data_IF_228099368356
#
_entry.id   IF_228099368356
#
_cell.length_a   1.000
_cell.length_b   1.000
_cell.length_c   1.000
_cell.angle_alpha   90.00
_cell.angle_beta   90.00
_cell.angle_gamma   90.00
#
_symmetry.space_group_name_H-M   'P 1'
#
loop_
_entity.id
_entity.type
_entity.pdbx_description
1 polymer ?
#
# COMPACT_ATOMS: atom_id res chain seq x y z
N UNK A 1 -17.11 -13.57 18.36
CA UNK A 1 -15.37 -13.57 18.19
C UNK A 1 -15.02 -12.84 17.04
N UNK A 2 -14.09 -11.86 16.90
CA UNK A 2 -13.26 -11.46 15.97
C UNK A 2 -12.66 -12.49 14.87
N UNK A 3 -13.54 -12.35 13.24
CA UNK A 3 -12.63 -12.47 12.39
C UNK A 3 -11.85 -12.03 12.04
N UNK A 4 -11.67 -10.96 12.39
CA UNK A 4 -10.32 -10.00 11.50
C UNK A 4 -9.02 -10.48 12.28
N UNK A 5 -7.90 -10.15 11.40
CA UNK A 5 -6.14 -11.14 11.40
C UNK A 5 -6.00 -10.12 12.45
N UNK A 6 -4.36 -10.10 13.01
CA UNK A 6 -4.17 -8.99 13.42
C UNK A 6 -3.76 -7.82 13.56
N UNK A 7 -3.36 -7.79 11.69
CA UNK A 7 -3.03 -6.38 11.21
C UNK A 7 -4.64 -5.88 11.01
N UNK A 8 -5.37 -6.70 10.69
CA UNK A 8 -6.38 -5.93 10.50
C UNK A 8 -7.25 -5.24 11.76
N UNK A 9 -6.73 -5.92 12.72
CA UNK A 9 -7.20 -5.54 14.05
C UNK A 9 -6.33 -3.80 14.41
N UNK A 10 -5.15 -3.80 14.14
CA UNK A 10 -3.90 -2.96 14.33
C UNK A 10 -4.90 -1.77 13.29
N UNK A 11 -5.21 -2.29 12.18
CA UNK A 11 -5.82 -1.31 11.18
C UNK A 11 -7.11 -0.39 11.72
N UNK A 12 -7.82 -1.69 12.43
CA UNK A 12 -9.43 -0.66 12.99
C UNK A 12 -8.92 0.15 14.11
N UNK A 13 -7.87 -0.43 15.01
CA UNK A 13 -7.24 0.84 15.77
C UNK A 13 -6.76 2.28 15.68
N UNK A 14 -6.37 2.55 13.86
CA UNK A 14 -5.52 3.24 13.08
C UNK A 14 -7.22 3.78 12.62
N UNK A 15 -7.60 3.32 12.50
CA UNK A 15 -8.72 4.06 11.55
C UNK A 15 -9.76 4.54 13.04
N UNK A 16 -9.98 3.96 14.35
CA UNK A 16 -10.88 4.34 15.15
C UNK A 16 -10.02 6.23 15.81
N UNK A 17 -8.93 6.07 15.50
CA UNK A 17 -8.00 7.18 16.26
C UNK A 17 -8.46 8.19 14.50
N UNK A 18 -7.80 8.46 13.21
CA UNK A 18 -8.02 8.89 12.52
C UNK A 18 -9.22 9.27 11.48
N UNK A 19 -10.14 8.86 11.65
CA UNK A 19 -11.61 8.55 11.30
C UNK A 19 -11.68 7.59 9.93
N UNK A 20 -12.86 6.71 9.57
CA UNK A 20 -13.22 5.82 8.99
C UNK A 20 -13.25 6.15 7.57
N UNK A 21 -11.89 6.64 6.92
CA UNK A 21 -12.49 7.55 5.88
C UNK A 21 -11.06 7.27 4.74
N UNK A 22 -11.47 6.31 3.20
CA UNK A 22 -10.23 6.38 2.37
C UNK A 22 -8.85 7.32 2.49
N UNK A 23 -9.47 8.99 2.24
CA UNK A 23 -8.28 9.54 1.98
C UNK A 23 -7.21 9.68 3.38
N UNK A 24 -8.44 9.13 4.14
CA UNK A 24 -7.00 9.85 5.57
C UNK A 24 -6.90 8.65 6.30
N UNK A 25 -6.97 7.09 5.44
CA UNK A 25 -5.92 6.16 5.50
C UNK A 25 -4.56 6.15 4.70
N UNK A 26 -5.45 6.21 3.72
CA UNK A 26 -3.77 6.66 2.76
C UNK A 26 -3.18 7.69 3.07
N UNK A 27 -3.75 8.80 3.92
CA UNK A 27 -2.65 9.85 4.31
C UNK A 27 -2.12 9.15 5.15
N UNK A 28 -2.22 8.67 6.20
CA UNK A 28 -1.67 7.46 7.24
C UNK A 28 -0.37 7.10 6.50
N UNK A 29 -0.58 6.30 5.49
CA UNK A 29 0.39 5.27 5.35
C UNK A 29 1.00 5.85 4.28
N UNK A 30 0.84 7.13 3.54
CA UNK A 30 1.64 7.80 2.64
C UNK A 30 2.57 9.02 3.58
N UNK A 31 2.27 9.47 4.50
CA UNK A 31 2.76 10.64 5.35
C UNK A 31 2.80 10.18 7.15
N UNK A 32 2.79 9.34 7.55
CA UNK A 32 3.29 8.62 8.75
C UNK A 32 4.07 7.75 9.14
N UNK A 33 4.73 7.20 7.82
CA UNK A 33 5.50 6.26 8.19
C UNK A 33 6.66 6.69 7.31
N UNK A 34 7.72 6.91 8.16
CA UNK A 34 9.13 7.18 7.39
C UNK A 34 9.71 6.27 6.91
N UNK A 35 10.30 6.37 5.76
CA UNK A 35 11.10 5.05 5.58
C UNK A 35 12.41 4.52 6.02
N UNK A 36 11.50 3.51 5.87
CA UNK A 36 12.92 2.30 6.58
C UNK A 36 12.85 1.09 5.78
N UNK A 37 14.80 1.00 5.38
CA UNK A 37 14.79 -0.50 4.13
C UNK A 37 15.00 -1.87 5.00
N UNK A 38 13.81 -2.78 4.52
CA UNK A 38 13.89 -4.04 4.48
C UNK A 38 14.57 -4.54 4.33
N UNK A 39 15.14 -5.74 4.76
CA UNK A 39 15.95 -7.26 3.73
C UNK A 39 15.50 -7.26 2.66
N UNK A 40 15.96 -8.05 2.05
CA UNK A 40 15.48 -8.70 0.71
C UNK A 40 14.52 -10.17 0.77
N UNK A 41 14.69 -10.68 2.11
CA UNK A 41 14.26 -12.22 2.20
C UNK A 41 12.42 -11.82 2.61
N UNK A 42 11.83 -10.35 2.78
CA UNK A 42 11.14 -10.29 2.74
C UNK A 42 10.23 -9.54 1.45
N UNK A 43 9.99 -10.94 0.62
CA UNK A 43 9.45 -10.23 -0.93
C UNK A 43 8.24 -11.21 -1.59
N UNK A 44 7.44 -10.70 -1.90
CA UNK A 44 6.41 -11.18 -3.01
C UNK A 44 5.52 -12.58 -2.53
N UNK A 45 4.48 -12.20 -2.08
CA UNK A 45 3.44 -13.33 -1.76
C UNK A 45 2.46 -12.62 -0.93
N UNK A 46 1.40 -13.56 -1.31
CA UNK A 46 -0.20 -13.08 -0.16
C UNK A 46 0.64 -13.13 1.01
N UNK A 47 1.19 -14.06 1.86
CA UNK A 47 1.39 -14.21 3.29
C UNK A 47 2.31 -12.82 3.91
N UNK A 48 2.95 -12.55 3.24
CA UNK A 48 3.88 -11.12 3.38
C UNK A 48 3.39 -9.94 3.57
N UNK A 49 1.74 -9.78 3.07
CA UNK A 49 0.39 -8.73 2.88
C UNK A 49 0.88 -8.76 4.85
N UNK A 50 0.08 -9.82 5.15
CA UNK A 50 -0.08 -9.67 6.77
C UNK A 50 1.27 -9.18 7.83
N UNK A 51 2.65 -9.96 7.24
CA UNK A 51 3.55 -9.42 7.76
C UNK A 51 3.94 -7.97 7.92
N UNK A 52 3.80 -7.08 6.33
CA UNK A 52 4.07 -5.90 6.09
C UNK A 52 3.46 -4.70 6.95
N UNK A 53 2.01 -5.41 7.38
CA UNK A 53 1.18 -4.37 7.75
C UNK A 53 1.46 -4.45 9.31
N UNK A 54 1.70 -5.25 9.49
CA UNK A 54 1.99 -5.72 11.09
C UNK A 54 2.97 -5.04 11.11
N UNK A 55 4.03 -4.90 10.27
CA UNK A 55 5.60 -4.13 10.81
C UNK A 55 5.18 -2.74 10.92
N UNK A 56 4.74 -2.31 9.82
CA UNK A 56 4.31 -0.66 9.78
C UNK A 56 3.45 0.13 11.10
N UNK A 57 2.00 -1.10 11.21
CA UNK A 57 1.48 -0.30 12.48
C UNK A 57 2.30 -0.92 13.68
N UNK A 58 2.79 -1.76 13.98
CA UNK A 58 3.43 -2.10 15.47
C UNK A 58 5.17 -0.93 15.36
N UNK A 59 5.84 -0.60 14.17
CA UNK A 59 7.14 -0.42 14.25
C UNK A 59 7.08 1.70 13.57
N UNK A 60 5.47 1.92 12.79
CA UNK A 60 5.08 3.33 12.58
C UNK A 60 6.61 3.58 11.84
N UNK A 61 7.07 2.78 10.53
CA UNK A 61 8.00 3.13 9.78
C UNK A 61 8.02 1.62 8.85
N UNK A 62 8.37 2.14 7.30
CA UNK A 62 8.78 1.00 6.27
C UNK A 62 9.16 1.19 4.70
N UNK A 63 8.81 0.06 4.12
CA UNK A 63 9.65 0.29 2.84
C UNK A 63 7.73 0.68 1.78
N UNK A 64 7.83 0.76 0.85
CA UNK A 64 7.17 0.87 -0.32
C UNK A 64 6.03 -0.22 0.25
N UNK A 65 6.34 -0.95 0.38
CA UNK A 65 5.51 -2.73 0.44
C UNK A 65 4.85 -2.77 1.73
N UNK A 66 5.14 -2.18 3.25
CA UNK A 66 4.78 -1.86 4.51
C UNK A 66 3.84 -0.70 4.23
N UNK A 67 3.66 0.58 3.32
CA UNK A 67 3.38 1.61 3.43
C UNK A 67 1.73 1.08 2.54
N UNK A 68 2.11 0.43 1.49
CA UNK A 68 0.92 -0.72 0.84
C UNK A 68 0.15 -1.08 1.40
N UNK A 69 0.74 -2.13 2.17
CA UNK A 69 -0.08 -3.22 2.89
C UNK A 69 -0.80 -2.56 3.83
N UNK A 70 -0.22 -1.43 4.64
CA UNK A 70 -1.38 -0.94 5.78
C UNK A 70 -2.68 -0.12 4.98
N UNK A 71 -2.26 0.50 4.48
CA UNK A 71 -3.37 1.35 3.27
C UNK A 71 -4.17 0.15 2.96
N UNK A 72 -3.40 -1.05 2.31
CA UNK A 72 -4.43 -1.97 1.74
C UNK A 72 -5.14 -2.54 2.94
N UNK A 73 -4.69 -3.15 4.37
CA UNK A 73 -5.81 -3.46 5.35
C UNK A 73 -7.02 -2.43 5.70
N UNK A 74 -6.11 -0.93 5.66
CA UNK A 74 -7.69 0.00 6.09
C UNK A 74 -8.51 0.03 4.67
N UNK A 75 -7.86 -0.20 4.02
CA UNK A 75 -8.87 0.05 2.77
C UNK A 75 -10.12 -1.12 2.95
N UNK A 76 -9.78 -2.47 2.58
CA UNK A 76 -10.87 -3.36 3.27
C UNK A 76 -11.44 -3.17 4.63
N UNK A 77 -11.10 -2.61 5.76
CA UNK A 77 -11.56 -2.42 6.64
C UNK A 77 -13.03 -1.34 6.12
N UNK A 78 -12.44 -0.59 5.39
CA UNK A 78 -13.96 0.46 4.59
C UNK A 78 -14.78 0.06 3.70
N UNK A 79 -14.38 -1.70 3.40
CA UNK A 79 -15.13 -2.11 2.65
C UNK A 79 -14.77 -2.46 1.08
N UNK A 80 -13.52 -1.64 0.53
CA UNK A 80 -12.76 -1.87 -0.37
C UNK A 80 -12.52 -2.55 -0.96
N UNK A 81 -12.32 -3.16 -2.47
CA UNK A 81 -11.87 -4.18 -2.89
C UNK A 81 -10.50 -4.15 -3.30
N UNK A 82 -9.68 -3.99 -2.00
CA UNK A 82 -8.54 -3.58 -2.76
C UNK A 82 -7.45 -4.48 -1.93
N UNK A 83 -6.50 -4.67 -3.28
CA UNK A 83 -5.87 -5.74 -3.22
C UNK A 83 -3.81 -5.00 -3.16
N UNK A 84 -3.23 -5.52 -2.47
CA UNK A 84 -1.83 -5.16 -2.75
C UNK A 84 -1.11 -5.85 -3.61
N UNK A 85 -0.45 -5.13 -4.54
CA UNK A 85 -0.02 -5.50 -5.89
C UNK A 85 2.03 -5.85 -5.93
N UNK A 86 2.40 -6.14 -6.24
CA UNK A 86 4.15 -6.47 -6.28
C UNK A 86 4.34 -6.77 -7.86
N UNK A 87 5.73 -5.83 -7.83
CA UNK A 87 5.70 -5.85 -9.46
C UNK A 87 7.22 -4.89 -9.43
N UNK A 88 7.54 -4.14 -10.42
CA UNK A 88 8.87 -3.45 -10.79
C UNK A 88 8.07 -2.27 -11.17
N UNK A 89 8.96 -1.30 -11.17
CA UNK A 89 8.51 0.29 -11.85
C UNK A 89 9.69 0.55 -12.68
N UNK A 90 9.13 1.43 -13.53
CA UNK A 90 11.19 1.54 -14.46
C UNK A 90 11.36 2.49 -13.82
N UNK A 91 13.07 2.78 -13.99
CA UNK A 91 14.43 3.07 -13.58
C UNK A 91 14.44 3.74 -14.99
N UNK A 92 16.13 5.11 -14.28
CA UNK A 92 16.79 5.19 -15.19
C UNK A 92 17.61 4.01 -16.57
N UNK A 93 18.23 3.59 -15.42
CA UNK A 93 19.05 2.26 -16.51
C UNK A 93 18.56 0.77 -15.84
N UNK A 94 16.67 0.85 -15.97
CA UNK A 94 16.47 -0.20 -15.63
C UNK A 94 14.84 -0.53 -15.18
N UNK A 95 14.84 -1.23 -13.99
CA UNK A 95 13.50 -1.54 -13.52
C UNK A 95 13.88 -1.32 -11.91
N UNK A 96 13.12 -1.29 -10.99
CA UNK A 96 13.45 -1.50 -9.36
C UNK A 96 12.22 -2.15 -8.80
N UNK A 97 12.17 -2.80 -7.96
CA UNK A 97 11.20 -3.70 -7.13
C UNK A 97 9.74 -2.66 -6.42
N UNK A 98 8.74 -2.61 -6.73
CA UNK A 98 7.40 -1.59 -5.71
C UNK A 98 6.50 -2.30 -5.61
N UNK A 99 5.87 -2.31 -4.51
CA UNK A 99 4.79 -2.52 -3.81
C UNK A 99 3.81 -1.29 -3.76
N UNK A 100 2.55 -1.58 -4.58
CA UNK A 100 1.19 -0.70 -4.54
C UNK A 100 0.06 -1.31 -4.43
N UNK A 101 -1.18 -0.53 -4.40
CA UNK A 101 -2.26 -0.96 -4.28
C UNK A 101 -3.40 -0.98 -5.47
N UNK A 102 -4.55 -2.17 -5.58
CA UNK A 102 -5.28 -1.37 -6.36
C UNK A 102 -6.42 -1.84 -5.63
N UNK A 103 -7.17 -0.77 -6.06
CA UNK A 103 -8.96 -0.92 -5.45
C UNK A 103 -9.74 -1.17 -6.80
N UNK A 104 -10.86 -1.76 -7.25
CA UNK A 104 -11.57 -1.99 -8.14
C UNK A 104 -12.73 -0.95 -7.68
N UNK A 105 -13.00 -0.58 -8.21
CA UNK A 105 -14.29 0.41 -7.90
C UNK A 105 -15.58 1.16 -8.87
N UNK A 106 -16.49 0.40 -9.28
CA UNK A 106 -17.64 0.72 -10.43
C UNK A 106 -16.91 -0.02 -11.88
N UNK A 107 -15.84 -1.36 -11.69
CA UNK A 107 -15.27 -1.45 -12.92
C UNK A 107 -13.96 -1.23 -13.04
N UNK A 108 -13.79 0.01 -12.30
CA UNK A 108 -12.12 0.13 -12.59
C UNK A 108 -11.43 0.22 -11.49
N UNK A 109 -10.15 -0.24 -12.12
CA UNK A 109 -9.39 -0.74 -11.48
C UNK A 109 -8.18 1.11 -11.19
N UNK A 110 -8.44 1.61 -9.85
CA UNK A 110 -7.63 2.94 -9.54
C UNK A 110 -6.41 2.21 -8.93
N UNK A 111 -5.03 2.97 -9.42
CA UNK A 111 -3.99 2.61 -8.40
C UNK A 111 -3.47 3.68 -7.31
N UNK A 112 -3.61 3.16 -6.00
CA UNK A 112 -2.86 3.91 -4.85
C UNK A 112 -1.85 3.82 -4.54
N UNK A 113 -0.39 4.67 -4.46
CA UNK A 113 0.54 4.48 -4.15
C UNK A 113 1.51 5.47 -3.24
N UNK A 114 1.15 4.75 -1.97
CA UNK A 114 1.40 6.19 -0.41
C UNK A 114 3.15 6.25 -0.84
N UNK A 115 3.82 5.40 -1.34
CA UNK A 115 5.15 5.45 -1.42
C UNK A 115 5.44 6.44 -2.45
N UNK A 116 4.96 6.53 -4.17
CA UNK A 116 5.27 7.29 -4.47
C UNK A 116 5.13 9.00 -4.07
N UNK A 117 3.93 8.97 -3.24
CA UNK A 117 3.87 10.47 -2.66
C UNK A 117 4.47 10.48 -1.71
N UNK A 118 4.65 10.16 -0.92
CA UNK A 118 6.05 9.77 0.31
C UNK A 118 7.43 10.39 -0.42
N UNK A 119 7.49 9.83 -1.66
CA UNK A 119 9.11 10.05 -2.44
C UNK A 119 9.52 11.67 -2.74
N UNK A 120 7.94 12.08 -3.07
CA UNK A 120 8.01 13.46 -3.37
C UNK A 120 7.46 13.76 -5.07
N UNK A 121 7.11 12.18 -5.54
CA UNK A 121 6.75 12.56 -7.18
C UNK A 121 5.70 12.93 -7.73
N UNK A 122 4.25 13.29 -6.42
CA UNK A 122 3.02 13.52 -7.00
C UNK A 122 2.02 12.76 -5.67
N UNK A 123 0.78 12.81 -6.70
CA UNK A 123 0.01 11.99 -5.97
C UNK A 123 -0.45 11.12 -6.32
N UNK A 124 -0.66 10.13 -5.55
CA UNK A 124 -0.59 8.41 -5.38
C UNK A 124 -1.85 8.24 -5.19
N UNK A 125 -3.00 9.22 -5.20
CA UNK A 125 -4.22 8.56 -4.76
C UNK A 125 -4.93 8.74 -5.56
N UNK A 126 -5.67 7.21 -5.91
CA UNK A 126 -6.64 7.23 -7.36
C UNK A 126 -6.36 7.68 -8.40
N UNK A 127 -5.23 6.87 -8.97
CA UNK A 127 -4.44 7.06 -9.91
C UNK A 127 -4.95 6.13 -11.24
N UNK A 128 -3.96 6.28 -12.23
CA UNK A 128 -4.57 5.34 -13.50
C UNK A 128 -3.25 5.13 -13.93
N UNK A 129 -2.97 3.60 -14.02
CA UNK A 129 -2.04 3.02 -15.08
C UNK A 129 -1.34 3.83 -16.11
N UNK A 130 -0.47 4.09 -16.70
CA UNK A 130 -0.17 4.63 -17.57
C UNK A 130 -0.39 6.36 -17.67
N UNK A 131 -1.17 7.24 -15.82
CA UNK A 131 -1.35 8.38 -16.33
C UNK A 131 0.19 9.31 -16.77
N UNK A 132 0.19 10.51 -16.91
CA UNK A 132 1.50 11.47 -17.37
C UNK A 132 1.82 11.50 -15.44
N UNK A 133 3.24 11.57 -15.11
CA UNK A 133 3.75 11.82 -14.45
C UNK A 133 3.75 10.99 -13.31
N UNK A 134 3.47 9.97 -13.94
CA UNK A 134 3.33 8.92 -12.56
C UNK A 134 4.14 7.63 -13.13
N UNK A 135 4.67 6.45 -11.87
CA UNK A 135 5.40 5.44 -11.91
C UNK A 135 5.06 4.90 -13.31
N UNK A 136 5.91 4.07 -14.19
CA UNK A 136 6.02 2.96 -15.01
C UNK A 136 5.36 2.10 -14.45
N UNK A 137 4.69 0.91 -14.15
CA UNK A 137 4.58 -0.04 -13.36
C UNK A 137 4.61 -1.06 -14.85
N UNK A 138 5.29 -2.40 -14.00
CA UNK A 138 5.54 -3.41 -15.19
C UNK A 138 5.75 -4.41 -14.10
N UNK A 139 5.34 -5.55 -15.04
CA UNK A 139 5.65 -7.01 -14.20
C UNK A 139 5.08 -7.27 -13.64
N UNK A 140 3.78 -6.53 -12.81
CA UNK A 140 3.14 -6.96 -11.64
C UNK A 140 1.73 -7.95 -11.36
N UNK A 141 1.90 -7.92 -9.94
CA UNK A 141 0.45 -9.11 -10.26
C UNK A 141 0.10 -8.72 -8.90
N UNK A 142 -1.05 -9.09 -8.42
CA UNK A 142 -1.76 -8.95 -7.38
C UNK A 142 -1.44 -10.15 -6.33
N UNK A 143 -0.82 -9.97 -5.04
CA UNK A 143 -0.34 -10.86 -4.00
C UNK A 143 -0.89 -11.03 -2.98
N UNK A 144 -2.18 -10.09 -3.02
CA UNK A 144 -3.76 -10.35 -1.82
C UNK A 144 -4.69 -9.67 -2.43
#
# INVERSE_FOLDING_TARGET
PSTLTEAEQKAKSVLDTIGWDLRAAYNWSAHALPYYTLGPEVTGNSVHSEWYANFGFDNHKGNCYVMAATFQKMAKLLGYDAHLVEGYIRTYNGRGRHGWVEIDMNGTTYVFDPNFEYGGYGNGYQINYGMSGTFKYIDYARVD
#
